data_IF_298520317731
#
_entry.id   IF_298520317731
#
_cell.length_a   1.000
_cell.length_b   1.000
_cell.length_c   1.000
_cell.angle_alpha   90.00
_cell.angle_beta   90.00
_cell.angle_gamma   90.00
#
_symmetry.space_group_name_H-M   'P 1'
#
loop_
_entity.id
_entity.type
_entity.pdbx_description
1 polymer ?
#
# COMPACT_ATOMS: atom_id res chain seq x y z
N UNK A 1 1.40 34.62 29.70
CA UNK A 1 2.35 34.35 28.28
C UNK A 1 2.04 33.08 27.41
N UNK A 2 1.38 33.60 26.20
CA UNK A 2 0.21 32.06 25.90
C UNK A 2 1.69 31.27 24.95
N UNK A 3 1.56 29.86 25.70
CA UNK A 3 2.46 28.96 25.04
C UNK A 3 1.81 28.33 24.08
N UNK A 4 2.24 28.87 22.80
CA UNK A 4 2.08 28.28 21.40
C UNK A 4 3.22 27.20 21.53
N UNK A 5 2.69 26.11 21.04
CA UNK A 5 3.93 24.86 20.93
C UNK A 5 3.50 24.19 19.27
N UNK A 6 4.28 23.91 19.12
CA UNK A 6 4.26 22.97 17.94
C UNK A 6 3.41 21.87 17.74
N UNK A 7 2.46 22.06 16.78
CA UNK A 7 1.42 20.39 16.82
C UNK A 7 2.26 19.16 16.69
N UNK A 8 3.54 18.81 16.48
CA UNK A 8 3.93 17.62 16.67
C UNK A 8 4.63 17.47 18.27
N UNK A 9 4.86 18.90 19.09
CA UNK A 9 4.62 18.63 20.49
C UNK A 9 3.63 18.12 21.47
N UNK A 10 2.44 18.98 20.99
CA UNK A 10 1.27 18.94 21.38
C UNK A 10 0.46 17.45 21.11
N UNK A 11 0.77 17.13 20.35
CA UNK A 11 0.83 15.58 19.74
C UNK A 11 1.56 14.20 21.08
N UNK A 12 2.39 14.70 21.01
CA UNK A 12 3.45 13.67 22.23
C UNK A 12 3.07 14.33 23.45
N UNK A 13 2.59 15.00 23.86
CA UNK A 13 2.41 15.67 25.39
C UNK A 13 0.83 14.99 25.43
N UNK A 14 -0.02 15.24 24.72
CA UNK A 14 -1.69 14.63 24.60
C UNK A 14 -1.68 13.78 24.45
N UNK A 15 -0.78 12.59 23.53
CA UNK A 15 -0.85 11.37 23.13
C UNK A 15 -2.25 11.08 22.23
N UNK A 16 -2.22 12.23 21.15
CA UNK A 16 -3.10 11.91 20.27
C UNK A 16 -2.23 12.15 18.70
N UNK A 17 -2.78 11.39 17.59
CA UNK A 17 -2.40 11.55 16.09
C UNK A 17 -2.23 12.94 16.02
N UNK A 18 -0.58 13.03 15.42
CA UNK A 18 -0.37 14.57 14.84
C UNK A 18 -1.58 14.91 13.90
N UNK A 19 -2.09 14.21 12.46
CA UNK A 19 -2.61 14.50 11.60
C UNK A 19 -4.54 14.83 12.57
N UNK A 20 -4.81 14.51 13.45
CA UNK A 20 -6.05 14.35 14.46
C UNK A 20 -5.60 16.35 15.04
N UNK A 21 -4.67 16.61 15.25
CA UNK A 21 -4.57 18.52 16.23
C UNK A 21 -4.51 18.96 14.49
N UNK A 22 -4.18 18.27 13.78
CA UNK A 22 -4.18 19.52 12.78
C UNK A 22 -5.38 19.70 12.14
N UNK A 23 -6.25 18.28 12.00
CA UNK A 23 -7.82 18.34 11.63
C UNK A 23 -9.04 19.60 12.54
N UNK A 24 -8.26 19.64 14.22
CA UNK A 24 -8.60 20.74 14.68
C UNK A 24 -8.56 22.28 14.86
N UNK A 25 -6.74 22.31 13.97
CA UNK A 25 -6.39 23.92 13.97
C UNK A 25 -7.22 24.01 12.69
N UNK A 26 -7.40 23.12 11.14
CA UNK A 26 -7.80 23.62 10.44
C UNK A 26 -9.56 24.04 10.51
N UNK A 27 -10.26 23.07 11.04
CA UNK A 27 -11.32 23.70 11.97
C UNK A 27 -11.51 24.53 12.57
N UNK A 28 -10.57 25.28 13.08
CA UNK A 28 -10.75 26.33 13.90
C UNK A 28 -11.44 25.52 15.42
N UNK A 29 -11.16 24.69 16.24
CA UNK A 29 -11.66 23.82 17.14
C UNK A 29 -10.74 23.69 18.14
N UNK A 30 -9.42 24.37 18.45
CA UNK A 30 -8.40 24.53 18.59
C UNK A 30 -7.72 26.36 18.86
N UNK A 31 -6.78 26.75 19.61
CA UNK A 31 -6.28 28.50 19.45
C UNK A 31 -5.16 28.01 18.83
N UNK A 32 -4.85 28.23 17.64
CA UNK A 32 -4.13 27.60 16.53
C UNK A 32 -3.19 28.85 15.77
N UNK A 33 -2.37 29.42 15.59
CA UNK A 33 -1.48 30.47 14.35
C UNK A 33 -0.68 29.54 13.37
N UNK A 34 -1.11 29.60 12.25
CA UNK A 34 -0.55 29.18 10.81
C UNK A 34 0.71 30.06 10.69
N UNK A 35 2.43 29.94 11.39
CA UNK A 35 3.61 30.95 10.53
C UNK A 35 4.52 29.74 9.57
N UNK A 36 4.08 30.36 8.03
CA UNK A 36 4.51 29.77 7.33
C UNK A 36 3.71 28.28 6.71
N UNK A 37 4.66 27.18 6.93
CA UNK A 37 3.20 25.94 6.63
C UNK A 37 3.73 25.27 7.97
N UNK A 38 3.84 26.08 8.65
CA UNK A 38 3.48 24.77 10.30
C UNK A 38 2.18 25.57 11.01
N UNK A 39 1.58 24.60 11.79
CA UNK A 39 0.59 25.39 13.04
C UNK A 39 1.45 25.07 14.25
N UNK A 40 0.96 26.15 14.97
CA UNK A 40 1.51 26.67 16.14
C UNK A 40 -0.09 26.45 16.79
N UNK A 41 0.07 26.05 17.99
CA UNK A 41 -0.75 25.28 18.87
C UNK A 41 -1.33 26.05 20.20
N UNK A 42 -2.05 26.64 20.76
CA UNK A 42 -1.83 26.48 22.48
C UNK A 42 -2.23 25.11 23.22
N UNK A 43 -1.17 25.16 23.67
CA UNK A 43 -1.44 23.51 24.89
C UNK A 43 -2.78 23.11 25.40
N UNK A 44 -3.03 24.55 26.07
CA UNK A 44 -4.51 24.22 26.65
C UNK A 44 -5.57 24.20 25.97
N UNK A 45 -5.54 24.95 24.89
CA UNK A 45 -7.14 24.58 23.77
C UNK A 45 -6.94 23.05 23.08
N UNK A 46 -5.74 22.82 22.89
CA UNK A 46 -5.43 21.34 22.63
C UNK A 46 -5.82 20.42 23.28
N UNK A 47 -5.72 20.59 24.79
CA UNK A 47 -5.96 19.52 26.23
C UNK A 47 -7.90 19.56 26.46
N UNK A 48 -8.28 20.78 26.34
CA UNK A 48 -9.70 21.08 26.69
C UNK A 48 -10.08 20.36 25.35
N UNK A 49 -10.08 20.61 24.10
CA UNK A 49 -10.62 19.58 23.14
C UNK A 49 -10.52 18.00 22.70
N UNK A 50 -9.25 17.63 23.44
CA UNK A 50 -8.91 16.14 23.93
C UNK A 50 -9.97 15.49 24.95
N UNK A 51 -9.97 16.57 25.52
CA UNK A 51 -10.73 15.71 26.94
C UNK A 51 -12.16 15.76 26.49
N UNK A 52 -13.12 16.48 25.63
CA UNK A 52 -14.27 16.75 24.88
C UNK A 52 -14.27 15.56 23.78
N UNK A 53 -12.88 15.20 23.01
CA UNK A 53 -13.40 14.28 21.74
C UNK A 53 -12.98 13.19 22.18
N UNK A 54 -14.09 12.02 22.54
CA UNK A 54 -14.11 10.67 22.68
C UNK A 54 -12.75 10.26 21.83
N UNK A 55 -11.77 9.05 22.39
CA UNK A 55 -10.68 8.16 21.09
C UNK A 55 -11.32 7.51 21.18
N UNK A 56 -11.66 7.50 19.98
CA UNK A 56 -11.87 6.54 19.05
C UNK A 56 -11.02 5.46 18.91
N UNK A 57 -11.31 4.55 19.48
CA UNK A 57 -10.64 3.00 19.81
C UNK A 57 -11.31 2.60 18.30
N UNK A 58 -9.94 3.23 17.50
CA UNK A 58 -10.06 2.07 16.22
C UNK A 58 -10.35 0.37 16.46
N UNK A 59 -11.23 -0.28 16.73
CA UNK A 59 -11.64 -1.30 17.07
C UNK A 59 -11.27 -1.79 15.51
N UNK A 60 -10.06 -2.53 15.59
CA UNK A 60 -9.73 -2.99 14.50
C UNK A 60 -10.62 -4.79 14.03
N UNK A 61 -11.82 -4.44 13.78
CA UNK A 61 -12.05 -6.01 13.62
C UNK A 61 -11.27 -6.76 12.63
N UNK A 62 -10.42 -7.48 13.05
CA UNK A 62 -9.62 -8.21 12.75
C UNK A 62 -10.43 -9.41 13.15
N UNK A 63 -10.85 -10.52 12.28
CA UNK A 63 -11.49 -11.47 12.20
C UNK A 63 -10.72 -12.43 13.02
N UNK A 64 -11.10 -13.07 14.93
CA UNK A 64 -9.88 -13.46 15.08
C UNK A 64 -9.97 -15.10 15.02
N UNK A 65 -10.68 -15.13 13.99
CA UNK A 65 -10.34 -17.03 13.11
C UNK A 65 -9.47 -17.67 12.70
N UNK A 66 -9.01 -16.56 11.56
CA UNK A 66 -7.97 -16.61 10.71
C UNK A 66 -6.55 -16.49 11.39
N UNK A 67 -6.44 -15.41 11.61
CA UNK A 67 -5.19 -15.06 12.57
C UNK A 67 -4.97 -16.44 13.36
N UNK A 68 -5.83 -16.44 14.13
CA UNK A 68 -5.47 -17.50 15.66
C UNK A 68 -4.93 -18.71 15.26
N UNK A 69 -5.35 -18.93 13.75
CA UNK A 69 -5.05 -20.45 13.63
C UNK A 69 -3.83 -20.58 12.71
N UNK A 70 -3.12 -19.56 12.38
CA UNK A 70 -1.63 -19.55 11.79
C UNK A 70 -0.74 -18.56 12.38
N UNK A 71 -1.03 -18.05 13.77
CA UNK A 71 -0.30 -17.15 14.49
C UNK A 71 0.57 -18.25 15.28
N UNK A 72 0.40 -19.73 15.55
CA UNK A 72 0.91 -20.72 16.41
C UNK A 72 1.64 -21.26 14.97
N UNK A 73 1.79 -21.06 13.90
CA UNK A 73 2.87 -21.66 12.60
C UNK A 73 4.17 -21.00 13.07
N UNK A 74 4.95 -22.24 12.98
CA UNK A 74 6.51 -21.69 12.91
C UNK A 74 6.96 -22.19 11.71
N UNK A 75 8.11 -21.56 11.09
CA UNK A 75 9.62 -21.96 10.43
C UNK A 75 9.97 -23.18 10.29
N UNK A 76 9.16 -24.55 9.49
CA UNK A 76 9.73 -26.20 9.84
C UNK A 76 11.13 -26.39 9.65
N UNK A 77 11.56 -25.20 9.27
CA UNK A 77 13.51 -25.11 8.45
C UNK A 77 14.31 -24.56 10.16
N UNK A 78 13.76 -23.29 10.75
CA UNK A 78 14.76 -22.78 11.59
C UNK A 78 13.74 -22.37 13.07
N UNK A 79 12.30 -22.86 13.19
CA UNK A 79 11.69 -22.82 14.14
C UNK A 79 11.09 -21.59 14.36
N UNK A 80 11.75 -20.16 13.55
CA UNK A 80 11.18 -18.71 13.99
C UNK A 80 9.64 -18.89 13.46
N UNK A 81 9.50 -17.99 14.46
CA UNK A 81 7.97 -17.57 14.63
C UNK A 81 7.35 -16.14 14.03
N UNK A 82 8.78 -15.67 12.85
CA UNK A 82 8.35 -14.82 11.96
C UNK A 82 8.48 -14.89 11.03
N UNK A 83 7.08 -14.97 9.77
CA UNK A 83 6.68 -15.18 8.77
C UNK A 83 5.91 -13.95 8.16
N UNK A 84 5.62 -14.14 7.07
CA UNK A 84 4.66 -13.40 5.93
C UNK A 84 4.11 -13.94 5.15
N UNK A 85 2.83 -13.99 4.86
CA UNK A 85 1.62 -14.32 4.19
C UNK A 85 2.28 -13.95 2.83
N UNK A 86 2.40 -14.46 1.85
CA UNK A 86 2.87 -14.88 0.20
C UNK A 86 1.46 -14.43 -0.67
N UNK A 87 0.94 -16.10 -0.28
CA UNK A 87 -0.37 -16.18 -1.19
C UNK A 87 -1.80 -16.77 -0.68
N UNK A 88 -2.76 -17.54 -1.47
CA UNK A 88 -3.40 -18.09 -0.97
C UNK A 88 -4.02 -18.43 -2.18
N UNK A 89 -4.72 -20.17 -2.41
CA UNK A 89 -4.83 -20.80 -2.99
C UNK A 89 -6.59 -22.21 -2.83
N UNK A 90 -7.11 -21.89 -3.27
CA UNK A 90 -8.73 -22.27 -3.01
C UNK A 90 -8.48 -23.74 -3.62
N UNK A 91 -8.37 -25.08 -2.77
CA UNK A 91 -8.71 -26.13 -3.20
C UNK A 91 -9.67 -26.51 -3.58
N UNK A 92 -10.26 -27.82 -4.58
CA UNK A 92 -11.25 -28.32 -4.98
C UNK A 92 -12.04 -29.36 -4.18
N UNK A 93 -11.26 -29.48 -2.74
CA UNK A 93 -12.04 -29.76 -1.31
C UNK A 93 -13.23 -28.92 -0.64
N UNK A 94 -12.54 -27.40 -1.41
CA UNK A 94 -13.37 -26.13 -0.37
C UNK A 94 -12.28 -25.56 0.44
N UNK A 95 -11.10 -26.07 0.83
CA UNK A 95 -10.06 -25.90 1.53
C UNK A 95 -9.14 -24.90 1.13
N UNK A 96 -8.69 -24.01 2.03
CA UNK A 96 -7.75 -22.84 1.67
C UNK A 96 -5.96 -23.38 2.16
N UNK A 97 -5.12 -23.48 0.66
CA UNK A 97 -3.99 -23.48 1.31
C UNK A 97 -3.19 -22.20 1.39
N UNK A 98 -2.49 -21.60 2.41
CA UNK A 98 -1.79 -20.27 2.47
C UNK A 98 -0.22 -20.74 2.19
N UNK A 99 0.11 -20.19 1.34
CA UNK A 99 1.95 -19.59 1.07
C UNK A 99 2.25 -19.04 2.39
N UNK A 100 2.96 -19.37 2.80
CA UNK A 100 4.11 -18.85 3.93
C UNK A 100 5.60 -18.70 3.74
N UNK A 101 6.26 -17.62 4.00
CA UNK A 101 7.20 -17.45 3.64
C UNK A 101 8.24 -16.71 5.25
N UNK A 102 9.33 -17.82 6.14
CA UNK A 102 10.20 -17.21 6.76
C UNK A 102 10.69 -16.20 6.73
N UNK A 103 10.56 -14.99 7.23
CA UNK A 103 10.63 -13.62 7.42
C UNK A 103 12.38 -13.69 8.32
N UNK A 104 12.96 -14.86 8.48
CA UNK A 104 14.48 -14.62 9.23
C UNK A 104 15.17 -14.90 7.63
N UNK A 105 16.17 -13.93 8.07
CA UNK A 105 17.20 -13.39 6.55
C UNK A 105 18.13 -14.63 6.02
N UNK A 106 18.34 -15.24 7.32
CA UNK A 106 19.36 -16.86 6.98
C UNK A 106 17.89 -17.79 6.49
N UNK A 107 17.08 -18.09 6.58
CA UNK A 107 16.11 -19.27 6.60
C UNK A 107 15.96 -18.81 4.81
N UNK A 108 14.75 -17.86 4.88
CA UNK A 108 13.74 -17.73 4.14
C UNK A 108 12.98 -18.74 3.37
N UNK A 109 12.71 -19.97 4.13
CA UNK A 109 11.68 -21.08 3.68
C UNK A 109 10.03 -20.70 3.37
N UNK A 110 10.12 -21.50 2.27
CA UNK A 110 8.12 -21.38 1.94
C UNK A 110 7.64 -22.29 2.69
N UNK A 111 6.45 -22.77 3.00
CA UNK A 111 5.60 -23.60 3.45
C UNK A 111 4.37 -23.39 3.11
N UNK A 112 3.28 -24.63 3.29
CA UNK A 112 1.98 -24.03 2.92
C UNK A 112 1.23 -24.77 4.27
N UNK A 113 -0.08 -24.21 4.48
CA UNK A 113 -0.64 -24.02 5.66
C UNK A 113 -2.08 -24.47 5.18
N UNK A 114 -2.85 -25.62 5.47
CA UNK A 114 -4.20 -26.08 5.14
C UNK A 114 -4.77 -25.55 6.14
N UNK A 115 -6.21 -24.91 5.26
CA UNK A 115 -7.54 -24.03 6.43
C UNK A 115 -8.48 -24.74 6.03
N UNK A 116 -9.64 -24.68 7.30
CA UNK A 116 -10.40 -25.64 6.76
C UNK A 116 -11.42 -25.14 5.48
N UNK A 117 -12.57 -25.74 5.24
CA UNK A 117 -13.37 -25.30 4.71
C UNK A 117 -14.36 -23.96 4.86
N UNK A 118 -14.40 -23.24 3.94
CA UNK A 118 -15.15 -21.82 4.35
C UNK A 118 -14.64 -20.81 5.01
N UNK A 119 -13.10 -20.98 5.02
CA UNK A 119 -12.24 -20.30 5.55
C UNK A 119 -12.49 -18.73 4.80
N UNK A 120 -13.00 -17.41 5.32
CA UNK A 120 -13.10 -16.19 4.39
C UNK A 120 -11.68 -15.51 4.38
N UNK A 121 -11.10 -16.06 3.83
CA UNK A 121 -9.57 -15.07 3.19
C UNK A 121 -9.82 -13.59 2.78
N UNK A 122 -9.60 -12.88 3.66
CA UNK A 122 -9.22 -11.24 2.55
C UNK A 122 -7.64 -11.79 1.54
N UNK A 123 -7.38 -11.15 0.24
CA UNK A 123 -6.64 -11.31 0.15
C UNK A 123 -5.99 -10.63 0.73
N UNK A 124 -4.83 -9.88 1.10
CA UNK A 124 -3.57 -9.10 1.80
C UNK A 124 -4.19 -7.82 1.29
N UNK A 125 -4.55 -6.67 1.60
CA UNK A 125 -4.88 -5.63 1.03
C UNK A 125 -3.46 -4.99 1.24
N UNK A 126 -3.05 -5.31 0.06
CA UNK A 126 -2.08 -4.21 -0.24
C UNK A 126 -1.76 -2.69 -0.12
N UNK A 127 -1.28 -3.05 0.94
CA UNK A 127 -0.92 -1.38 1.50
C UNK A 127 0.31 -1.12 0.72
N UNK A 128 0.16 -0.53 -0.41
CA UNK A 128 0.92 -0.15 -1.45
C UNK A 128 1.92 -0.60 -2.03
N UNK A 129 1.28 -1.87 -2.72
CA UNK A 129 2.98 -1.99 -3.77
C UNK A 129 3.46 -0.96 -4.54
N UNK A 130 4.72 -0.67 -3.84
CA UNK A 130 6.18 -0.34 -4.45
C UNK A 130 6.88 -1.23 -4.16
N UNK A 131 7.06 -2.43 -4.40
CA UNK A 131 8.34 -2.78 -5.31
C UNK A 131 8.75 -1.57 -6.26
N UNK A 132 9.60 -1.46 -6.15
CA UNK A 132 10.62 -0.51 -7.17
C UNK A 132 10.90 -1.25 -7.97
N UNK A 133 10.22 -1.11 -9.14
CA UNK A 133 10.91 -2.15 -10.33
C UNK A 133 12.14 -0.98 -10.08
N UNK A 134 13.09 -1.13 -10.29
CA UNK A 134 14.70 -1.07 -10.30
C UNK A 134 15.20 -0.69 -11.71
N UNK A 135 14.23 -0.30 -12.38
CA UNK A 135 14.33 0.60 -13.49
C UNK A 135 14.60 2.00 -13.54
N UNK A 136 15.44 2.72 -14.55
CA UNK A 136 15.33 4.03 -14.05
C UNK A 136 13.93 4.38 -14.24
N UNK A 137 13.53 5.67 -14.01
CA UNK A 137 12.50 6.42 -14.04
C UNK A 137 12.74 7.36 -15.34
N UNK A 138 12.31 7.40 -16.17
CA UNK A 138 12.24 8.11 -17.03
C UNK A 138 12.14 9.42 -17.18
N UNK A 139 13.27 10.64 -16.97
CA UNK A 139 13.17 11.84 -16.19
C UNK A 139 12.36 13.06 -17.37
N UNK A 140 11.53 12.07 -18.33
CA UNK A 140 10.77 13.34 -19.06
C UNK A 140 10.02 12.40 -19.96
N UNK A 141 8.79 13.20 -20.84
CA UNK A 141 7.60 12.73 -21.04
C UNK A 141 8.22 12.38 -22.48
N UNK A 142 9.12 12.92 -22.75
CA UNK A 142 10.17 12.47 -23.91
C UNK A 142 10.16 11.01 -24.30
N UNK A 143 11.12 10.46 -22.98
CA UNK A 143 11.31 9.70 -22.99
C UNK A 143 10.88 8.29 -22.72
N UNK A 144 9.48 8.70 -21.99
CA UNK A 144 8.44 7.73 -22.15
C UNK A 144 8.14 7.70 -23.38
N UNK A 145 7.41 8.29 -24.06
CA UNK A 145 7.54 8.26 -25.91
C UNK A 145 8.32 7.01 -26.20
N UNK A 146 9.62 7.30 -26.48
CA UNK A 146 10.21 6.60 -27.00
C UNK A 146 10.61 5.27 -26.61
N UNK A 147 10.43 4.95 -25.36
CA UNK A 147 10.39 3.90 -25.06
C UNK A 147 9.32 2.71 -25.32
N UNK A 148 8.03 3.49 -25.34
CA UNK A 148 7.13 2.99 -25.69
C UNK A 148 7.17 2.79 -27.57
N UNK A 149 7.81 3.65 -28.22
CA UNK A 149 8.15 3.57 -29.58
C UNK A 149 8.93 2.14 -30.00
N UNK A 150 10.24 2.37 -28.86
CA UNK A 150 10.92 0.85 -29.08
C UNK A 150 9.95 -0.61 -28.88
N UNK A 151 9.56 -0.85 -27.85
CA UNK A 151 8.51 -1.59 -27.28
C UNK A 151 7.57 -1.93 -28.42
N UNK A 152 6.72 -0.90 -28.61
CA UNK A 152 5.30 -1.66 -29.62
C UNK A 152 6.33 -1.97 -31.08
N UNK A 153 7.48 -1.33 -31.08
CA UNK A 153 8.23 -2.25 -33.13
C UNK A 153 8.56 -3.56 -32.55
N UNK A 154 9.16 -3.71 -30.97
CA UNK A 154 9.73 -4.96 -31.19
C UNK A 154 8.39 -6.18 -30.77
N UNK A 155 6.97 -5.66 -30.35
CA UNK A 155 6.00 -6.29 -30.39
C UNK A 155 5.94 -6.67 -32.04
N UNK A 156 5.94 -6.04 -33.00
CA UNK A 156 5.19 -5.50 -34.38
C UNK A 156 6.47 -6.79 -34.83
N UNK A 157 8.25 -6.42 -34.67
CA UNK A 157 8.75 -7.77 -35.21
C UNK A 157 8.15 -9.34 -34.91
N UNK A 158 7.92 -9.25 -33.64
CA UNK A 158 7.54 -10.79 -32.84
C UNK A 158 5.91 -11.34 -33.70
N UNK A 159 5.22 -10.31 -34.56
CA UNK A 159 4.35 -10.55 -34.99
C UNK A 159 2.97 -10.59 -34.49
N UNK A 160 2.99 -9.30 -33.44
CA UNK A 160 1.50 -9.01 -33.05
C UNK A 160 0.87 -8.13 -33.54
N UNK A 161 -0.24 -8.24 -33.62
CA UNK A 161 -1.57 -7.45 -33.97
C UNK A 161 -1.15 -6.14 -33.35
N UNK A 162 -1.82 -5.47 -33.73
CA UNK A 162 -2.57 -4.14 -32.93
C UNK A 162 -3.13 -3.99 -31.57
N UNK A 163 -4.13 -5.26 -31.92
CA UNK A 163 -5.42 -5.21 -30.47
C UNK A 163 -4.73 -6.20 -29.49
N UNK A 164 -3.30 -7.14 -29.89
CA UNK A 164 -3.12 -7.93 -28.54
C UNK A 164 -2.01 -6.51 -27.94
N UNK A 165 -1.33 -5.89 -28.98
CA UNK A 165 -0.34 -5.04 -28.49
C UNK A 165 -1.46 -3.93 -27.85
N UNK A 166 -2.31 -3.46 -28.30
CA UNK A 166 -2.65 -2.40 -27.46
C UNK A 166 -3.92 -2.79 -26.12
N UNK A 167 -3.85 -4.11 -25.74
CA UNK A 167 -4.23 -4.94 -24.36
C UNK A 167 -3.33 -5.13 -23.38
N UNK A 168 -1.86 -5.32 -24.01
CA UNK A 168 -0.36 -5.18 -23.29
C UNK A 168 -0.49 -3.81 -22.66
N UNK A 169 -0.65 -2.44 -23.01
CA UNK A 169 -0.57 -1.45 -22.41
C UNK A 169 -2.13 -1.07 -22.09
N UNK A 170 -2.89 -1.82 -21.78
CA UNK A 170 -4.54 -1.57 -20.98
C UNK A 170 -5.24 -0.23 -21.48
N UNK A 171 -6.10 0.12 -21.08
CA UNK A 171 -7.22 0.74 -21.55
C UNK A 171 -6.90 2.36 -21.64
N UNK A 172 -6.19 3.00 -20.88
CA UNK A 172 -5.51 4.51 -20.37
C UNK A 172 -5.00 4.64 -21.62
N UNK A 173 -4.05 3.70 -21.96
CA UNK A 173 -2.88 4.25 -23.72
C UNK A 173 -3.34 3.75 -24.92
N UNK A 174 -4.81 3.04 -24.87
CA UNK A 174 -5.52 2.61 -26.47
C UNK A 174 -5.35 3.73 -27.49
N UNK A 175 -5.59 4.91 -27.30
CA UNK A 175 -5.37 5.87 -27.95
C UNK A 175 -4.00 5.88 -28.44
N UNK A 176 -3.23 6.20 -27.87
CA UNK A 176 -1.78 6.48 -27.90
C UNK A 176 -0.72 5.42 -28.69
N UNK A 177 -1.47 4.38 -27.66
CA UNK A 177 -0.67 3.06 -28.66
C UNK A 177 -0.86 2.73 -30.10
N UNK A 178 -1.90 2.74 -30.29
CA UNK A 178 -3.06 2.64 -31.68
C UNK A 178 -2.18 3.42 -32.88
N UNK A 179 -1.75 4.96 -32.02
CA UNK A 179 -1.24 6.26 -32.98
C UNK A 179 0.22 5.87 -33.19
N UNK A 180 0.82 4.96 -32.40
CA UNK A 180 2.26 4.94 -32.13
C UNK A 180 2.74 3.11 -33.41
N UNK A 181 1.10 2.86 -33.30
CA UNK A 181 1.76 1.46 -34.13
C UNK A 181 1.32 1.67 -35.20
N UNK A 182 0.66 2.85 -35.99
CA UNK A 182 -0.06 2.82 -37.05
C UNK A 182 0.80 3.82 -38.15
N UNK A 183 2.39 4.69 -36.92
CA UNK A 183 2.93 5.33 -37.27
C UNK A 183 4.31 4.22 -37.62
N UNK A 184 4.47 3.45 -36.81
CA UNK A 184 5.49 2.43 -37.09
C UNK A 184 5.46 1.54 -38.15
N UNK A 185 4.20 1.18 -38.50
CA UNK A 185 3.34 0.35 -39.59
C UNK A 185 3.59 0.86 -40.78
N UNK A 186 3.63 2.20 -40.74
CA UNK A 186 3.73 3.01 -42.62
C UNK A 186 5.37 3.51 -42.62
N UNK A 187 6.25 3.23 -41.64
CA UNK A 187 7.86 3.16 -41.42
C UNK A 187 7.87 2.20 -41.89
#
# INVERSE_FOLDING_TARGET
MSDYITVRQASRTVGRGHTTIIGWCIKDQVDAIKDGDRWLVSLRSVVDKDKKTPKRNRQVRTHKSEQHMILTERCPKCGGDKWKRQDAELLDSGEVSLQLKCLDHLCGKRWSVRLPAGTKIKRPTSRNGREYNTRPQPESVEEILEERRKLIADLMQEGKDEKTIVEIFGPKLRSQVQKIYRQESKA
#
